data_IF_465819744889
#
_entry.id   IF_465819744889
#
_cell.length_a   1.000
_cell.length_b   1.000
_cell.length_c   1.000
_cell.angle_alpha   90.00
_cell.angle_beta   90.00
_cell.angle_gamma   90.00
#
_symmetry.space_group_name_H-M   'P 1'
#
loop_
_entity.id
_entity.type
_entity.pdbx_description
1 polymer ?
#
# COMPACT_ATOMS: atom_id res chain seq x y z
N UNK A 1 -35.72 15.56 14.62
CA UNK A 1 -34.93 16.44 14.28
C UNK A 1 -33.53 16.04 14.42
N UNK A 2 -32.91 15.41 12.94
CA UNK A 2 -32.40 14.11 12.89
C UNK A 2 -30.84 15.29 13.27
N UNK A 3 -29.80 15.03 14.06
CA UNK A 3 -28.49 15.26 14.33
C UNK A 3 -27.91 15.69 12.96
N UNK A 4 -27.21 16.80 12.61
CA UNK A 4 -26.49 17.22 11.49
C UNK A 4 -25.28 16.09 11.30
N UNK A 5 -25.19 15.29 10.04
CA UNK A 5 -24.55 14.38 10.07
C UNK A 5 -22.72 14.99 9.70
N UNK A 6 -22.00 14.75 11.09
CA UNK A 6 -21.36 15.61 11.20
C UNK A 6 -20.25 15.70 9.70
N UNK A 7 -19.95 16.58 8.79
CA UNK A 7 -19.16 16.03 7.55
C UNK A 7 -17.68 15.60 7.94
N UNK A 8 -17.79 14.26 7.07
CA UNK A 8 -16.65 13.35 7.23
C UNK A 8 -15.18 14.23 7.19
N UNK A 9 -14.31 14.32 7.71
CA UNK A 9 -12.93 15.04 7.67
C UNK A 9 -11.89 13.90 7.13
N UNK A 10 -11.34 13.91 6.03
CA UNK A 10 -10.24 13.33 5.86
C UNK A 10 -9.18 14.50 5.54
N UNK A 11 -7.62 14.12 5.99
CA UNK A 11 -6.33 14.27 5.76
C UNK A 11 -5.81 13.39 4.39
N UNK A 12 -4.99 14.08 3.49
CA UNK A 12 -4.21 13.47 2.50
C UNK A 12 -2.81 13.75 2.83
N UNK A 13 -1.81 13.07 3.06
CA UNK A 13 -0.11 12.94 3.22
C UNK A 13 -0.11 12.16 1.80
N UNK A 14 1.03 12.96 0.74
CA UNK A 14 1.61 12.56 -0.20
C UNK A 14 3.38 12.63 -0.39
N UNK A 15 3.77 11.78 -0.29
CA UNK A 15 5.76 11.89 -0.66
C UNK A 15 5.90 12.08 -2.09
N UNK A 16 6.74 12.84 -2.49
CA UNK A 16 6.84 13.03 -3.98
C UNK A 16 8.40 13.19 -4.31
N UNK A 17 8.62 12.86 -5.19
CA UNK A 17 10.07 12.60 -5.70
C UNK A 17 10.15 12.29 -7.15
N UNK A 18 10.72 13.67 -7.93
CA UNK A 18 10.88 13.41 -9.09
C UNK A 18 10.08 12.73 -10.17
N UNK A 19 8.53 13.28 -9.95
CA UNK A 19 7.19 13.12 -10.33
C UNK A 19 6.54 13.82 -11.79
N UNK A 20 7.28 14.72 -11.96
CA UNK A 20 6.72 15.66 -13.31
C UNK A 20 5.91 15.35 -13.86
N UNK A 21 6.19 14.28 -14.59
CA UNK A 21 5.02 13.02 -15.35
C UNK A 21 3.88 13.20 -15.27
N UNK A 22 3.31 12.76 -13.68
CA UNK A 22 2.42 12.42 -13.01
C UNK A 22 1.70 13.02 -12.16
N UNK A 23 2.74 13.69 -11.18
CA UNK A 23 1.78 14.89 -10.40
C UNK A 23 0.66 15.37 -10.56
N UNK A 24 0.86 15.79 -11.73
CA UNK A 24 -0.36 16.84 -11.76
C UNK A 24 -1.89 16.22 -12.38
N UNK A 25 -1.60 15.03 -12.81
CA UNK A 25 -2.03 14.06 -12.87
C UNK A 25 -3.14 13.46 -11.92
N UNK A 26 -2.67 13.42 -10.82
CA UNK A 26 -2.99 13.10 -9.64
C UNK A 26 -3.38 14.57 -8.26
N UNK A 27 -3.38 15.52 -8.75
CA UNK A 27 -3.59 16.30 -8.51
C UNK A 27 -4.88 16.82 -8.95
N UNK A 28 -5.19 16.61 -10.36
CA UNK A 28 -6.57 16.89 -11.04
C UNK A 28 -7.18 15.57 -10.59
N UNK A 29 -6.83 14.57 -10.40
CA UNK A 29 -7.66 13.75 -9.79
C UNK A 29 -8.24 13.60 -7.95
N UNK A 30 -7.41 14.70 -7.15
CA UNK A 30 -7.72 14.53 -6.01
C UNK A 30 -8.80 16.36 -5.96
N UNK A 31 -8.49 17.52 -6.88
CA UNK A 31 -9.36 18.26 -6.96
C UNK A 31 -10.66 18.00 -7.56
N UNK A 32 -10.73 16.95 -7.96
CA UNK A 32 -12.15 16.48 -8.70
C UNK A 32 -13.45 15.71 -7.85
N UNK A 33 -13.00 15.53 -6.99
CA UNK A 33 -13.17 14.36 -5.76
C UNK A 33 -14.42 15.07 -5.81
N UNK A 34 -15.67 13.82 -4.93
CA UNK A 34 -16.66 15.00 -4.44
C UNK A 34 -16.82 14.88 -3.39
N UNK A 35 -16.59 14.13 -2.23
CA UNK A 35 -15.70 14.31 -1.38
C UNK A 35 -13.91 14.93 -1.39
N UNK A 36 -13.89 16.51 -0.71
CA UNK A 36 -12.88 16.69 -0.66
C UNK A 36 -11.97 16.94 0.65
N UNK A 37 -10.94 16.37 0.83
CA UNK A 37 -9.93 16.48 1.77
C UNK A 37 -10.09 17.52 2.87
N UNK A 38 -10.11 17.62 3.92
CA UNK A 38 -10.03 18.97 4.63
C UNK A 38 -8.63 19.28 4.33
N UNK A 39 -7.30 18.87 4.25
CA UNK A 39 -6.32 19.45 4.30
C UNK A 39 -5.32 18.33 3.22
N UNK A 40 -4.29 18.84 2.63
CA UNK A 40 -3.17 17.89 1.83
C UNK A 40 -2.32 18.07 2.08
N UNK A 41 -1.01 17.87 2.11
CA UNK A 41 0.46 17.99 2.38
C UNK A 41 0.89 17.18 1.48
N UNK A 42 1.51 17.80 0.48
CA UNK A 42 2.40 16.84 -0.34
C UNK A 42 4.07 17.32 0.23
N UNK A 43 4.77 16.63 0.69
CA UNK A 43 5.90 16.56 1.03
C UNK A 43 6.78 16.55 -0.46
N UNK A 44 7.89 16.93 -0.80
CA UNK A 44 8.68 16.85 -1.66
C UNK A 44 10.27 16.53 -1.26
N UNK A 45 10.75 15.10 -1.07
CA UNK A 45 11.62 14.31 -0.89
C UNK A 45 12.88 14.89 -1.90
N UNK A 46 13.07 16.25 -2.22
CA UNK A 46 14.26 16.78 -2.64
C UNK A 46 14.28 16.47 -4.43
N UNK A 47 13.11 16.96 -4.93
CA UNK A 47 12.71 16.68 -6.84
C UNK A 47 14.05 17.82 -7.31
N UNK A 48 14.30 16.63 -8.54
CA UNK A 48 15.21 18.09 -9.06
C UNK A 48 14.79 18.37 -10.73
N UNK A 49 13.30 17.30 -11.03
CA UNK A 49 12.90 17.65 -11.60
C UNK A 49 11.95 19.28 -11.68
N UNK A 50 10.72 19.27 -12.44
CA UNK A 50 10.09 20.15 -12.65
C UNK A 50 8.88 20.18 -11.34
N UNK A 51 8.69 18.86 -10.57
CA UNK A 51 8.01 18.27 -9.52
C UNK A 51 7.46 19.78 -8.82
N UNK A 52 9.15 20.34 -7.58
CA UNK A 52 8.41 21.45 -6.77
C UNK A 52 7.67 22.52 -8.01
N UNK A 53 7.74 22.68 -8.84
CA UNK A 53 7.51 24.16 -9.33
C UNK A 53 5.59 23.78 -10.03
N UNK A 54 5.88 23.00 -10.43
CA UNK A 54 3.55 22.09 -10.44
C UNK A 54 3.52 22.03 -9.34
N UNK A 55 3.77 21.55 -7.93
CA UNK A 55 2.90 21.61 -6.57
C UNK A 55 2.73 22.60 -5.91
N UNK A 56 3.94 23.68 -6.45
CA UNK A 56 3.76 25.18 -5.35
C UNK A 56 2.87 25.91 -6.58
N UNK A 57 2.56 25.57 -7.63
CA UNK A 57 1.30 25.99 -8.20
C UNK A 57 0.25 25.91 -7.72
N UNK A 58 -0.24 24.66 -7.37
CA UNK A 58 -1.64 24.19 -7.20
C UNK A 58 -1.47 24.79 -5.01
N UNK A 59 -0.88 24.73 -4.75
CA UNK A 59 -0.56 25.65 -2.92
C UNK A 59 -1.13 26.63 -3.22
N UNK A 60 -0.68 27.43 -3.76
CA UNK A 60 -0.68 28.76 -3.95
C UNK A 60 -2.12 29.57 -4.50
N UNK A 61 -3.06 28.58 -5.18
CA UNK A 61 -4.44 28.48 -5.87
C UNK A 61 -5.15 28.05 -4.73
N UNK A 62 -5.10 27.01 -3.58
CA UNK A 62 -5.82 26.34 -2.64
C UNK A 62 -4.84 25.99 -1.53
N UNK A 63 -6.10 27.07 -0.81
CA UNK A 63 -5.34 27.09 0.64
C UNK A 63 -5.65 25.87 1.81
N UNK A 64 -6.23 24.66 1.48
CA UNK A 64 -5.75 23.57 2.12
C UNK A 64 -4.82 22.60 1.16
N UNK A 65 -4.16 22.62 0.55
CA UNK A 65 -2.72 22.57 0.16
C UNK A 65 -1.87 23.14 0.62
N UNK A 66 -1.25 22.42 0.94
CA UNK A 66 0.14 22.63 1.65
C UNK A 66 1.45 21.75 1.12
N UNK A 67 2.84 22.53 0.88
CA UNK A 67 4.09 21.70 0.47
C UNK A 67 4.86 22.14 1.25
N UNK A 68 5.31 21.01 1.41
CA UNK A 68 7.03 20.63 2.52
C UNK A 68 7.98 20.57 1.81
N UNK A 69 8.71 21.16 1.58
CA UNK A 69 10.25 20.77 1.17
C UNK A 69 11.00 20.36 2.41
N UNK A 70 11.87 18.71 2.16
CA UNK A 70 12.93 18.54 2.92
C UNK A 70 13.72 18.59 2.00
N UNK A 71 15.45 18.57 3.23
CA UNK A 71 16.76 18.84 2.52
C UNK A 71 16.62 17.22 2.10
N UNK A 72 17.28 17.27 0.84
CA UNK A 72 17.83 16.26 0.25
C UNK A 72 18.72 15.33 1.42
N UNK A 73 18.64 14.23 1.75
CA UNK A 73 19.19 13.26 2.08
C UNK A 73 19.35 12.14 0.89
N UNK A 74 20.94 11.67 1.21
CA UNK A 74 21.86 10.98 -0.21
C UNK A 74 20.97 9.87 0.03
N UNK A 75 20.37 9.25 -0.65
CA UNK A 75 20.47 7.70 -0.60
C UNK A 75 19.39 7.50 -1.17
N UNK A 76 18.49 6.45 -2.00
CA UNK A 76 17.18 5.69 -1.95
C UNK A 76 17.33 4.70 -1.03
N UNK A 77 16.37 4.76 -0.06
CA UNK A 77 16.07 3.91 0.53
C UNK A 77 14.14 3.51 0.43
N UNK A 78 14.00 2.75 -0.76
CA UNK A 78 12.65 2.24 -0.73
C UNK A 78 11.86 2.08 0.19
N UNK A 79 11.15 2.21 0.56
CA UNK A 79 9.54 2.14 1.93
C UNK A 79 10.82 3.20 3.32
N UNK A 80 11.32 3.36 3.56
CA UNK A 80 11.83 3.91 4.55
C UNK A 80 11.71 5.35 4.29
N UNK A 81 12.10 6.33 2.88
CA UNK A 81 12.12 7.26 3.26
C UNK A 81 10.58 8.05 1.90
N UNK A 82 9.75 7.00 1.90
CA UNK A 82 8.91 7.62 1.69
C UNK A 82 7.35 7.65 2.98
N UNK A 83 7.94 6.60 3.68
CA UNK A 83 7.21 6.79 5.29
C UNK A 83 8.05 8.40 6.52
N UNK A 84 9.44 8.22 5.67
CA UNK A 84 9.68 9.59 6.77
C UNK A 84 9.54 10.81 6.63
N UNK A 85 8.71 10.95 4.72
CA UNK A 85 8.45 11.73 4.58
C UNK A 85 6.82 12.00 4.63
N UNK A 86 5.89 10.84 4.89
CA UNK A 86 4.42 10.69 4.99
C UNK A 86 4.84 11.50 6.64
N UNK A 87 5.61 10.77 7.72
CA UNK A 87 5.70 11.55 8.78
C UNK A 87 6.02 12.75 9.35
N UNK A 88 6.81 13.34 8.24
CA UNK A 88 7.39 15.16 8.34
C UNK A 88 5.75 15.69 8.17
N UNK A 89 5.23 14.94 6.80
CA UNK A 89 3.74 15.64 6.51
C UNK A 89 3.20 15.46 7.62
N UNK A 90 2.75 14.05 8.65
CA UNK A 90 1.72 14.26 9.54
C UNK A 90 1.67 15.50 10.46
N UNK A 91 2.75 15.72 10.56
CA UNK A 91 3.55 16.77 11.76
C UNK A 91 3.04 17.71 11.76
N UNK A 92 2.83 18.40 10.49
CA UNK A 92 2.01 19.35 9.81
C UNK A 92 0.75 19.52 10.51
N UNK A 93 -0.02 18.50 10.61
CA UNK A 93 -2.08 18.33 10.41
C UNK A 93 -2.32 17.00 11.55
N UNK A 94 -1.19 17.71 12.85
CA UNK A 94 -1.59 17.19 14.25
C UNK A 94 -2.58 17.38 14.65
N UNK A 95 -2.73 18.63 14.42
CA UNK A 95 -3.81 20.04 15.60
C UNK A 95 -4.70 19.51 14.83
N UNK A 96 -4.93 19.22 13.64
CA UNK A 96 -5.78 18.97 12.62
C UNK A 96 -7.48 17.98 13.21
N UNK A 97 -8.39 17.79 13.49
CA UNK A 97 -9.37 17.20 13.36
C UNK A 97 -9.86 16.16 12.13
N UNK A 98 -9.50 14.84 12.21
CA UNK A 98 -9.94 14.24 11.21
C UNK A 98 -10.18 12.79 11.30
N UNK A 99 -11.36 12.42 10.56
CA UNK A 99 -11.39 11.04 10.75
C UNK A 99 -10.54 9.88 10.04
N UNK A 100 -10.18 10.29 9.18
CA UNK A 100 -9.19 8.81 8.10
C UNK A 100 -8.19 10.18 7.62
N UNK A 101 -6.78 9.48 7.21
CA UNK A 101 -6.07 9.55 7.16
C UNK A 101 -5.41 9.06 5.98
N UNK A 102 -4.47 9.86 4.96
CA UNK A 102 -4.79 9.07 3.58
C UNK A 102 -3.28 9.03 3.47
N UNK A 103 -2.77 7.72 3.06
CA UNK A 103 -1.47 7.72 2.62
C UNK A 103 -1.48 7.87 0.68
N UNK A 104 -1.21 8.50 0.13
CA UNK A 104 -1.57 8.77 -1.58
C UNK A 104 0.05 8.88 -2.05
N UNK A 105 0.05 8.09 -3.22
CA UNK A 105 1.16 8.37 -3.94
C UNK A 105 0.92 9.48 -5.26
N UNK A 106 1.87 9.75 -6.06
CA UNK A 106 1.27 11.12 -6.53
C UNK A 106 1.48 10.75 -8.15
N UNK A 107 1.42 9.60 -8.45
CA UNK A 107 1.28 8.88 -9.80
C UNK A 107 0.14 7.97 -9.94
N UNK A 108 -1.26 8.22 -9.87
CA UNK A 108 -1.99 7.70 -9.23
C UNK A 108 -3.50 8.77 -10.06
N UNK A 109 -4.23 7.80 -11.05
CA UNK A 109 -5.92 8.02 -10.99
C UNK A 109 -6.81 7.54 -10.58
N UNK A 110 -7.84 8.51 -10.71
CA UNK A 110 -9.05 7.88 -9.71
C UNK A 110 -10.45 8.21 -9.69
N UNK A 111 -11.26 7.87 -10.13
CA UNK A 111 -12.70 8.21 -10.62
C UNK A 111 -13.17 9.03 -9.04
N UNK A 112 -13.78 10.42 -9.80
CA UNK A 112 -14.37 11.61 -8.72
C UNK A 112 -14.60 11.18 -7.82
N UNK A 113 -15.85 10.14 -7.77
CA UNK A 113 -16.06 9.48 -6.08
C UNK A 113 -15.69 8.63 -5.74
N UNK A 114 -14.41 8.54 -5.99
CA UNK A 114 -13.34 7.40 -5.16
C UNK A 114 -13.13 7.30 -3.72
N UNK A 115 -12.98 8.27 -3.10
CA UNK A 115 -12.70 8.69 -1.61
C UNK A 115 -14.09 8.77 -1.10
N UNK A 116 -15.29 9.24 -1.62
CA UNK A 116 -16.20 9.45 -1.05
C UNK A 116 -17.20 7.48 -0.86
N UNK A 117 -16.72 6.73 -1.51
CA UNK A 117 -17.50 5.47 -2.07
C UNK A 117 -16.49 4.95 -0.45
N UNK A 118 -15.18 5.19 -0.76
CA UNK A 118 -14.00 3.98 0.08
C UNK A 118 -14.69 4.67 1.62
N UNK A 119 -14.69 5.76 1.92
CA UNK A 119 -15.34 6.77 3.44
C UNK A 119 -16.95 5.64 3.73
N UNK A 120 -17.94 6.14 2.46
CA UNK A 120 -19.13 5.28 2.66
C UNK A 120 -18.46 3.98 3.57
N UNK A 121 -17.67 3.03 2.83
CA UNK A 121 -16.96 1.95 3.34
C UNK A 121 -16.80 1.89 4.57
N UNK A 122 -15.89 2.45 5.35
CA UNK A 122 -15.62 2.92 6.72
C UNK A 122 -17.19 3.28 7.57
N UNK A 123 -17.68 3.75 7.22
CA UNK A 123 -19.32 4.16 7.94
C UNK A 123 -20.34 3.06 7.98
N UNK A 124 -20.01 2.05 7.01
CA UNK A 124 -20.96 0.80 6.98
C UNK A 124 -20.35 -0.48 7.89
N UNK A 125 -18.50 -0.02 8.46
CA UNK A 125 -18.30 -1.12 9.28
C UNK A 125 -17.00 -0.70 10.04
N UNK A 126 -17.81 -0.18 10.69
CA UNK A 126 -17.05 0.43 12.54
C UNK A 126 -15.63 -0.35 12.78
N UNK A 127 -15.70 -1.59 12.24
CA UNK A 127 -14.74 -2.42 12.67
C UNK A 127 -13.10 -2.06 11.38
N UNK A 128 -13.29 -1.43 10.74
CA UNK A 128 -12.74 -1.05 9.21
C UNK A 128 -11.50 -0.19 9.74
N UNK A 129 -10.73 -0.60 10.18
CA UNK A 129 -8.93 0.20 10.23
C UNK A 129 -8.33 0.87 9.09
N UNK A 130 -8.39 0.02 8.11
CA UNK A 130 -7.24 0.05 6.92
C UNK A 130 -7.87 -0.48 5.37
N UNK A 131 -8.29 0.99 4.52
CA UNK A 131 -8.66 0.57 3.71
C UNK A 131 -8.02 1.06 1.95
N UNK A 132 -8.49 0.39 0.98
CA UNK A 132 -7.71 0.85 -0.22
C UNK A 132 -9.06 0.28 -1.24
N UNK A 133 -8.90 1.22 -2.50
CA UNK A 133 -9.25 0.29 -3.94
C UNK A 133 -8.45 -0.65 -4.11
N UNK A 134 -8.58 -1.19 -5.52
CA UNK A 134 -7.53 -1.81 -6.41
C UNK A 134 -6.69 -1.52 -7.30
N UNK A 135 -5.52 -1.73 -7.50
CA UNK A 135 -5.12 -0.78 -8.42
C UNK A 135 -4.70 -1.52 -9.58
N UNK A 136 -4.81 -0.67 -10.72
CA UNK A 136 -4.70 -1.06 -11.97
C UNK A 136 -3.34 -0.65 -12.66
N UNK A 137 -2.80 -1.71 -13.40
CA UNK A 137 -1.19 -1.34 -13.36
C UNK A 137 -1.44 -1.58 -15.09
N UNK A 138 -0.57 -1.08 -16.21
CA UNK A 138 -0.65 -1.11 -17.25
C UNK A 138 0.21 -1.93 -17.93
N UNK A 139 -0.29 -3.28 -18.71
CA UNK A 139 0.28 -4.35 -19.41
C UNK A 139 -0.24 -4.25 -21.07
N UNK A 140 0.82 -4.08 -21.42
CA UNK A 140 0.53 -4.43 -23.27
C UNK A 140 -0.46 -3.70 -23.32
N UNK A 141 -0.72 -2.04 -23.20
CA UNK A 141 -1.63 -1.38 -23.47
C UNK A 141 -2.68 -1.66 -22.98
N UNK A 142 -3.13 -2.30 -21.83
CA UNK A 142 -4.20 -2.84 -21.25
C UNK A 142 -3.85 -2.34 -19.76
N UNK A 143 -5.17 -2.08 -18.85
CA UNK A 143 -5.27 -1.97 -17.86
C UNK A 143 -5.15 -3.27 -16.51
N UNK A 144 -5.07 -3.99 -16.07
CA UNK A 144 -4.86 -5.05 -15.54
C UNK A 144 -4.77 -4.95 -13.95
N UNK A 145 -5.99 -5.50 -13.25
CA UNK A 145 -5.99 -5.49 -11.77
C UNK A 145 -5.02 -6.32 -11.28
N UNK A 146 -3.95 -5.61 -10.33
CA UNK A 146 -3.18 -6.73 -9.79
C UNK A 146 -3.63 -7.28 -8.63
N UNK A 147 -3.58 -8.74 -8.69
CA UNK A 147 -3.86 -9.55 -7.47
C UNK A 147 -3.28 -9.27 -5.79
N UNK A 148 -4.29 -8.90 -5.21
CA UNK A 148 -3.92 -8.69 -3.90
C UNK A 148 -4.55 -9.76 -2.86
N UNK A 149 -3.76 -10.23 -1.53
CA UNK A 149 -5.11 -11.00 -0.59
C UNK A 149 -5.74 -10.13 -0.23
N UNK A 150 -7.06 -10.99 0.36
CA UNK A 150 -8.29 -10.03 0.47
C UNK A 150 -7.93 -9.12 1.91
N UNK A 151 -6.83 -9.18 2.70
CA UNK A 151 -6.65 -8.19 3.53
C UNK A 151 -5.72 -7.55 3.28
N UNK A 152 -5.12 -7.30 2.04
CA UNK A 152 -4.28 -6.16 2.36
C UNK A 152 -4.74 -5.23 1.47
N UNK A 153 -4.27 -3.96 1.92
CA UNK A 153 -4.48 -2.48 1.18
C UNK A 153 -3.95 -1.57 0.74
N UNK A 154 -3.86 -1.75 -0.60
CA UNK A 154 -3.09 -0.92 -1.60
C UNK A 154 -2.15 0.15 -0.84
N UNK A 155 -0.48 0.06 -0.89
CA UNK A 155 0.10 1.09 0.07
C UNK A 155 -0.11 2.60 -0.97
N UNK A 156 -0.13 2.44 -2.08
CA UNK A 156 -0.76 3.40 -3.15
C UNK A 156 -1.79 4.82 -2.73
N UNK A 157 -2.85 4.04 -2.06
CA UNK A 157 -4.11 4.90 -1.74
C UNK A 157 -4.64 4.06 -0.67
N UNK A 158 -3.86 4.30 0.70
CA UNK A 158 -4.34 3.33 1.59
C UNK A 158 -4.56 4.79 2.80
N UNK A 159 -6.13 4.51 2.96
CA UNK A 159 -6.94 5.20 4.03
C UNK A 159 -7.00 4.18 5.02
N UNK A 160 -6.45 5.30 6.43
CA UNK A 160 -6.64 4.82 7.62
C UNK A 160 -7.44 5.32 8.61
N UNK A 161 -8.65 5.06 9.44
CA UNK A 161 -9.15 5.42 10.43
C UNK A 161 -8.26 5.71 11.57
N UNK A 162 -8.55 7.18 11.56
CA UNK A 162 -7.81 7.73 12.80
C UNK A 162 -7.45 6.89 14.02
N UNK A 163 -8.64 6.27 14.82
CA UNK A 163 -8.61 5.47 15.85
C UNK A 163 -7.38 4.55 15.88
N UNK A 164 -7.38 3.53 14.77
CA UNK A 164 -6.93 2.61 13.93
C UNK A 164 -5.17 2.95 13.96
N UNK A 165 -5.14 4.23 13.05
CA UNK A 165 -3.51 4.85 13.16
C UNK A 165 -2.78 5.04 14.30
N UNK A 166 -3.45 5.57 15.42
CA UNK A 166 -3.10 5.83 16.75
C UNK A 166 -2.80 4.54 17.04
N UNK A 167 -3.74 3.65 17.21
CA UNK A 167 -3.62 2.05 17.94
C UNK A 167 -2.41 1.46 17.34
N UNK A 168 -2.19 1.64 16.31
CA UNK A 168 -1.01 0.59 15.59
C UNK A 168 -0.08 1.62 15.79
N UNK A 169 0.56 2.73 16.06
CA UNK A 169 1.96 3.50 16.32
C UNK A 169 2.13 4.05 15.29
N UNK A 170 1.12 4.40 14.23
CA UNK A 170 1.14 4.59 13.18
C UNK A 170 1.97 3.90 11.58
N UNK A 171 2.87 4.31 11.04
CA UNK A 171 3.69 3.89 9.94
C UNK A 171 5.08 3.92 10.44
N UNK A 172 5.58 2.52 10.27
CA UNK A 172 7.23 2.36 10.31
C UNK A 172 8.63 2.80 8.96
N UNK A 173 8.93 3.68 9.28
CA UNK A 173 9.62 3.81 8.11
C UNK A 173 10.88 2.82 7.92
N UNK A 174 10.10 1.83 7.21
CA UNK A 174 10.93 0.58 6.85
C UNK A 174 10.29 0.01 5.47
N UNK A 175 11.23 -0.52 4.64
CA UNK A 175 10.55 -1.15 3.61
C UNK A 175 9.79 -2.70 4.57
N UNK A 176 8.39 -2.86 3.45
CA UNK A 176 6.96 -3.45 3.93
C UNK A 176 6.58 -3.02 4.96
N UNK A 177 6.66 -1.36 5.37
CA UNK A 177 5.24 -0.77 6.41
C UNK A 177 4.09 -1.06 6.11
N UNK A 178 3.85 -1.51 4.61
CA UNK A 178 2.44 -1.93 4.22
C UNK A 178 1.90 -3.01 4.32
N UNK A 179 2.47 -3.87 5.27
CA UNK A 179 2.23 -5.71 5.82
C UNK A 179 2.56 -5.08 7.00
N UNK A 180 3.11 -4.22 7.60
CA UNK A 180 3.53 -4.50 9.39
C UNK A 180 2.43 -3.82 9.95
N UNK A 181 1.92 -2.51 9.24
CA UNK A 181 0.61 -1.67 9.74
C UNK A 181 -0.61 -2.28 9.51
N UNK A 182 -1.18 -3.24 8.43
CA UNK A 182 -2.04 -4.50 8.17
C UNK A 182 -1.70 -5.58 9.61
N UNK A 183 -0.60 -6.19 9.89
CA UNK A 183 -0.46 -6.89 10.87
C UNK A 183 -0.75 -6.53 12.26
N UNK A 184 -0.17 -5.01 12.51
CA UNK A 184 -0.41 -4.23 13.96
C UNK A 184 -2.36 -4.12 13.97
N UNK A 185 -2.64 -3.80 13.32
CA UNK A 185 -4.18 -3.02 13.10
C UNK A 185 -4.63 -5.01 12.89
N UNK A 186 -4.86 -5.41 12.30
CA UNK A 186 -5.83 -6.67 13.18
C UNK A 186 -5.17 -7.47 13.54
N UNK A 187 -4.03 -7.24 14.83
CA UNK A 187 -4.17 -7.80 16.07
C UNK A 187 -4.79 -6.95 17.24
N UNK A 188 -5.22 -5.65 16.90
CA UNK A 188 -5.88 -4.85 17.59
C UNK A 188 -7.00 -5.39 17.47
N UNK A 189 -7.62 -5.67 16.38
CA UNK A 189 -9.13 -6.50 16.21
C UNK A 189 -9.83 -5.72 14.78
N UNK A 190 -9.03 -4.36 14.34
CA UNK A 190 -9.27 -3.91 12.89
C UNK A 190 -9.39 -5.02 11.84
N UNK A 191 -10.56 -4.67 11.44
CA UNK A 191 -10.16 -5.37 9.50
C UNK A 191 -9.62 -4.35 8.95
N UNK A 192 -8.92 -5.20 8.09
CA UNK A 192 -8.21 -4.33 6.85
C UNK A 192 -8.77 -5.07 5.30
N UNK A 193 -8.57 -4.37 4.19
CA UNK A 193 -9.24 -4.91 2.80
C UNK A 193 -9.08 -3.92 1.71
N UNK A 194 -8.86 -4.29 0.52
CA UNK A 194 -9.23 -3.89 -0.68
C UNK A 194 -10.93 -4.07 -0.79
N UNK A 195 -10.62 -3.40 -1.83
CA UNK A 195 -12.67 -3.27 -2.78
C UNK A 195 -12.38 -3.19 -3.82
N UNK A 196 -12.68 -4.55 -4.32
CA UNK A 196 -12.43 -4.93 -5.93
C UNK A 196 -13.49 -3.77 -7.02
N UNK A 197 -14.44 -3.32 -6.63
CA UNK A 197 -15.34 -2.43 -7.09
C UNK A 197 -14.76 -1.14 -6.89
N UNK A 198 -14.10 -0.78 -6.20
CA UNK A 198 -13.07 0.77 -6.27
C UNK A 198 -11.60 0.54 -7.07
N UNK A 199 -11.75 0.75 -8.13
CA UNK A 199 -10.01 0.74 -8.90
C UNK A 199 -9.87 2.39 -8.96
N UNK A 200 -8.40 2.11 -9.06
CA UNK A 200 -7.24 3.56 -9.12
C UNK A 200 -6.09 3.21 -10.57
N UNK A 201 -5.67 3.99 -11.21
CA UNK A 201 -4.80 3.80 -11.72
C UNK A 201 -3.77 4.20 -11.46
N UNK A 202 -2.58 2.94 -11.58
CA UNK A 202 -1.02 3.32 -11.52
C UNK A 202 -0.54 3.67 -12.40
N UNK A 203 0.12 5.04 -12.85
CA UNK A 203 0.33 5.55 -14.09
C UNK A 203 1.99 5.13 -14.25
N UNK A 204 2.63 4.35 -13.16
CA UNK A 204 4.23 4.63 -13.08
C UNK A 204 4.31 2.98 -12.75
N UNK A 205 4.70 2.02 -13.66
CA UNK A 205 4.79 0.77 -13.50
C UNK A 205 5.65 0.43 -11.80
N UNK A 206 4.97 -0.52 -11.33
CA UNK A 206 5.88 -0.62 -10.23
C UNK A 206 6.96 -0.93 -10.19
N UNK A 207 7.92 -1.16 -9.25
CA UNK A 207 9.50 -1.47 -9.20
C UNK A 207 10.22 -0.58 -10.70
N UNK A 208 9.23 0.16 -11.27
CA UNK A 208 9.97 0.94 -12.76
C UNK A 208 11.28 1.46 -12.18
N UNK A 209 10.93 2.58 -11.45
CA UNK A 209 12.57 3.46 -10.43
C UNK A 209 13.60 2.08 -9.92
N UNK A 210 13.59 1.18 -9.25
CA UNK A 210 14.43 0.07 -9.44
C UNK A 210 14.86 -0.79 -9.77
N UNK A 211 14.12 -1.56 -11.23
CA UNK A 211 14.34 -2.96 -11.61
C UNK A 211 13.83 -3.92 -11.03
N UNK A 212 13.19 -4.67 -11.74
CA UNK A 212 12.54 -5.91 -11.53
C UNK A 212 13.62 -6.98 -10.78
N UNK A 213 14.72 -7.05 -10.45
CA UNK A 213 15.73 -7.50 -9.85
C UNK A 213 15.76 -7.24 -8.50
N UNK A 214 15.82 -6.22 -8.56
CA UNK A 214 16.32 -5.48 -6.83
C UNK A 214 15.00 -5.32 -6.33
N UNK A 215 13.75 -5.40 -6.85
CA UNK A 215 12.21 -5.21 -6.34
C UNK A 215 12.41 -6.42 -5.63
N UNK A 216 12.26 -8.15 -6.67
CA UNK A 216 11.95 -9.58 -6.17
C UNK A 216 13.44 -9.76 -4.89
N UNK A 217 14.86 -9.04 -5.10
CA UNK A 217 15.43 -8.59 -4.03
C UNK A 217 14.97 -8.33 -2.39
N UNK A 218 13.85 -6.93 -2.96
CA UNK A 218 13.29 -6.02 -1.73
C UNK A 218 12.28 -7.14 -0.95
N UNK A 219 11.66 -7.87 -2.11
CA UNK A 219 9.99 -8.66 -1.34
C UNK A 219 11.02 -9.70 -0.53
N UNK A 220 12.05 -10.27 -1.02
CA UNK A 220 12.46 -11.45 0.01
C UNK A 220 12.84 -11.10 1.29
N UNK A 221 13.54 -10.00 0.97
CA UNK A 221 14.30 -9.24 2.72
C UNK A 221 12.66 -8.55 3.64
N UNK A 222 12.09 -8.06 2.89
CA UNK A 222 10.08 -7.73 3.52
C UNK A 222 9.66 -9.22 4.28
N UNK A 223 9.96 -9.94 3.83
CA UNK A 223 9.52 -11.32 4.27
C UNK A 223 9.97 -11.80 5.40
N UNK A 224 11.21 -11.74 5.61
CA UNK A 224 11.84 -11.35 6.56
C UNK A 224 11.79 -10.79 7.90
N UNK A 225 11.92 -9.63 7.31
CA UNK A 225 11.96 -8.82 8.17
C UNK A 225 10.42 -8.45 9.10
N UNK A 226 9.21 -8.77 8.45
CA UNK A 226 7.92 -8.56 8.64
C UNK A 226 7.73 -10.45 9.71
N UNK A 227 9.04 -10.68 9.88
CA UNK A 227 8.30 -12.03 10.19
C UNK A 227 7.46 -12.99 9.56
N UNK A 228 7.89 -12.79 8.55
CA UNK A 228 7.10 -14.46 7.18
C UNK A 228 7.57 -15.75 7.84
N UNK A 229 6.76 -16.74 7.48
CA UNK A 229 7.16 -18.27 7.59
C UNK A 229 7.81 -18.95 6.30
N UNK A 230 9.12 -19.75 7.33
CA UNK A 230 9.61 -20.60 5.94
C UNK A 230 8.80 -20.93 5.01
N UNK A 231 7.84 -22.01 5.26
CA UNK A 231 7.06 -22.51 4.41
C UNK A 231 6.39 -21.68 3.41
N UNK A 232 5.61 -20.53 3.66
CA UNK A 232 4.88 -19.78 2.89
C UNK A 232 6.11 -18.86 2.16
N UNK A 233 7.08 -18.61 2.48
CA UNK A 233 8.47 -18.35 1.38
C UNK A 233 8.85 -19.15 0.66
N UNK A 234 9.05 -20.50 0.77
CA UNK A 234 9.08 -21.25 0.02
C UNK A 234 7.99 -21.54 -1.51
N UNK A 235 7.01 -21.59 -1.16
CA UNK A 235 5.80 -21.45 -1.73
C UNK A 235 6.16 -20.48 -2.69
N UNK A 236 5.97 -19.37 -1.78
CA UNK A 236 5.82 -17.84 -2.56
C UNK A 236 7.44 -17.78 -3.63
N UNK A 237 8.48 -18.42 -3.33
CA UNK A 237 9.93 -18.71 -4.06
C UNK A 237 9.83 -19.88 -5.40
N UNK A 238 9.04 -20.85 -5.14
CA UNK A 238 8.78 -21.57 -5.93
C UNK A 238 8.37 -21.28 -7.53
N UNK A 239 6.75 -20.67 -6.89
CA UNK A 239 6.02 -19.15 -7.78
C UNK A 239 6.71 -18.85 -8.34
N UNK A 240 7.86 -17.87 -7.77
CA UNK A 240 8.59 -16.74 -8.58
C UNK A 240 9.48 -17.31 -8.79
N UNK A 241 10.05 -18.75 -9.10
CA UNK A 241 11.18 -19.30 -10.11
C UNK A 241 10.22 -19.67 -11.50
N UNK A 242 8.95 -19.94 -11.72
CA UNK A 242 8.64 -20.26 -12.29
C UNK A 242 7.61 -19.07 -13.48
N UNK A 243 6.78 -18.10 -12.59
CA UNK A 243 6.05 -17.58 -12.89
C UNK A 243 6.43 -15.91 -12.70
N UNK A 244 7.43 -16.16 -12.39
CA UNK A 244 8.15 -14.83 -12.03
C UNK A 244 8.96 -13.91 -13.58
N UNK A 245 9.36 -12.95 -13.72
CA UNK A 245 10.03 -11.92 -14.45
C UNK A 245 11.03 -11.31 -13.75
N UNK A 246 12.69 -11.48 -14.33
CA UNK A 246 12.93 -12.45 -15.14
C UNK A 246 12.60 -13.84 -15.23
N UNK A 247 12.07 -14.74 -15.39
CA UNK A 247 12.30 -16.52 -15.63
C UNK A 247 13.29 -16.82 -14.56
N UNK A 248 12.98 -17.66 -13.60
CA UNK A 248 14.04 -17.98 -12.90
C UNK A 248 15.10 -16.70 -11.71
N UNK A 249 15.64 -15.84 -12.40
CA UNK A 249 16.28 -14.82 -11.91
C UNK A 249 15.74 -14.05 -10.80
N UNK A 250 14.54 -13.98 -11.36
CA UNK A 250 13.55 -13.12 -10.13
C UNK A 250 13.33 -13.22 -8.86
N UNK A 251 13.30 -15.21 -9.20
CA UNK A 251 13.07 -16.01 -7.65
C UNK A 251 14.32 -15.95 -7.29
N UNK A 252 15.57 -16.11 -7.60
CA UNK A 252 17.03 -16.24 -7.48
C UNK A 252 17.13 -15.09 -6.21
N UNK A 253 16.76 -13.93 -7.15
CA UNK A 253 17.03 -12.46 -6.45
C UNK A 253 15.97 -12.81 -4.69
N UNK A 254 14.84 -12.89 -4.99
CA UNK A 254 13.87 -13.10 -3.89
C UNK A 254 14.69 -14.28 -2.74
N UNK A 255 15.33 -15.50 -3.33
CA UNK A 255 15.83 -16.33 -2.02
C UNK A 255 16.95 -15.14 -1.82
N UNK A 256 17.90 -14.62 -2.27
CA UNK A 256 18.84 -14.10 -2.01
C UNK A 256 18.57 -12.77 -0.77
N UNK A 257 17.94 -12.40 -1.17
CA UNK A 257 16.68 -11.10 -0.28
C UNK A 257 16.72 -11.77 1.51
N UNK A 258 16.09 -12.39 0.72
CA UNK A 258 15.79 -13.65 2.24
C UNK A 258 16.65 -13.60 2.78
N UNK A 259 17.68 -14.48 2.42
CA UNK A 259 18.80 -14.94 2.79
C UNK A 259 19.92 -13.88 4.11
N UNK A 260 20.04 -12.63 2.86
CA UNK A 260 20.86 -11.35 3.08
C UNK A 260 20.62 -11.09 4.82
N UNK A 261 19.32 -10.59 4.97
CA UNK A 261 19.47 -10.18 6.38
C UNK A 261 18.98 -11.49 7.62
N UNK A 262 18.79 -12.58 7.23
CA UNK A 262 18.93 -13.47 7.56
C UNK A 262 20.50 -14.20 8.11
N UNK A 263 21.66 -14.38 7.34
CA UNK A 263 22.57 -14.76 7.71
C UNK A 263 23.22 -13.59 8.37
N UNK A 264 23.24 -12.03 8.00
CA UNK A 264 23.75 -10.94 8.98
C UNK A 264 22.88 -11.30 10.01
N UNK A 265 22.45 -11.45 10.75
CA UNK A 265 21.34 -11.67 12.11
C UNK A 265 21.13 -10.32 12.50
N UNK A 266 20.09 -9.62 10.83
CA UNK A 266 19.38 -8.57 11.27
C UNK A 266 18.03 -8.68 12.33
N UNK A 267 18.16 -7.79 12.65
CA UNK A 267 16.79 -8.51 13.58
C UNK A 267 15.25 -8.06 12.84
N UNK A 268 14.52 -8.22 12.90
CA UNK A 268 12.81 -8.29 12.45
C UNK A 268 12.51 -7.20 12.98
N UNK A 269 11.76 -6.22 11.91
CA UNK A 269 10.93 -5.12 12.12
C UNK A 269 9.54 -5.23 13.08
N UNK A 270 9.31 -6.67 13.83
CA UNK A 270 8.40 -6.90 14.18
C UNK A 270 8.31 -7.87 15.19
N UNK A 271 7.99 -7.58 16.26
CA UNK A 271 8.17 -8.79 17.91
C UNK A 271 7.55 -10.06 17.70
N UNK A 272 7.82 -10.75 18.27
CA UNK A 272 7.97 -12.23 18.36
C UNK A 272 6.41 -12.38 18.05
N UNK A 273 5.73 -11.76 18.54
CA UNK A 273 4.27 -12.18 18.60
C UNK A 273 3.24 -12.10 17.64
N UNK A 274 3.93 -10.33 17.02
CA UNK A 274 3.30 -9.96 15.77
C UNK A 274 3.80 -10.75 14.91
N UNK A 275 4.93 -10.99 14.69
CA UNK A 275 5.59 -12.62 13.71
C UNK A 275 4.80 -13.72 13.56
N UNK A 276 4.63 -14.35 14.73
CA UNK A 276 3.70 -15.06 15.18
C UNK A 276 2.06 -15.39 14.38
N UNK A 277 1.37 -14.02 14.67
CA UNK A 277 0.14 -13.31 14.14
C UNK A 277 0.45 -13.96 12.33
N UNK A 278 1.32 -13.18 11.80
CA UNK A 278 1.55 -12.96 10.49
C UNK A 278 1.61 -14.42 9.74
N UNK A 279 2.62 -15.34 10.92
CA UNK A 279 3.06 -16.82 9.95
C UNK A 279 1.33 -17.35 9.70
N UNK A 280 0.41 -17.16 11.34
CA UNK A 280 -1.14 -17.96 11.51
C UNK A 280 -1.58 -17.24 10.39
N UNK A 281 -1.54 -16.09 9.88
CA UNK A 281 -2.38 -15.43 8.70
C UNK A 281 -1.84 -16.07 7.20
N UNK A 282 -0.77 -16.40 7.01
CA UNK A 282 -0.07 -16.89 5.91
C UNK A 282 0.01 -18.48 5.84
N UNK A 283 -0.35 -19.02 7.17
CA UNK A 283 -0.72 -20.70 6.85
C UNK A 283 -2.30 -21.05 6.86
N UNK A 284 -3.25 -19.70 7.14
CA UNK A 284 -4.49 -19.75 6.88
C UNK A 284 -4.48 -19.54 5.28
N UNK A 285 -3.88 -19.25 4.71
CA UNK A 285 -3.93 -18.47 3.08
C UNK A 285 -3.65 -19.72 2.26
N UNK A 286 -2.26 -20.80 2.53
CA UNK A 286 -2.06 -21.83 2.41
C UNK A 286 -3.46 -23.16 2.35
N UNK A 287 -3.66 -23.15 3.25
CA UNK A 287 -4.51 -23.98 3.55
C UNK A 287 -5.89 -23.87 2.95
N UNK A 288 -6.41 -22.14 2.91
CA UNK A 288 -7.46 -21.96 1.71
C UNK A 288 -7.28 -22.18 0.18
N UNK A 289 -6.09 -21.99 -0.43
CA UNK A 289 -5.43 -22.59 -1.60
C UNK A 289 -5.17 -23.68 -1.79
N UNK A 290 -5.20 -24.94 -0.93
CA UNK A 290 -5.35 -26.31 -1.09
C UNK A 290 -6.62 -26.95 -0.95
N UNK A 291 -7.41 -25.87 -0.54
CA UNK A 291 -8.73 -26.46 -0.20
C UNK A 291 -9.20 -25.76 -1.62
N UNK A 292 -9.40 -24.87 -2.46
CA UNK A 292 -10.04 -25.04 -2.97
C UNK A 292 -9.57 -25.53 -4.37
N UNK A 293 -8.52 -26.16 -4.44
CA UNK A 293 -7.41 -27.33 -5.42
C UNK A 293 -7.69 -28.15 -5.59
N UNK A 294 -8.57 -28.92 -3.99
CA UNK A 294 -9.04 -30.17 -3.63
C UNK A 294 -10.52 -30.06 -4.03
N UNK A 295 -11.50 -29.01 -4.02
CA UNK A 295 -13.01 -28.71 -4.68
C UNK A 295 -12.73 -28.81 -6.08
N UNK A 296 -11.94 -28.03 -6.78
CA UNK A 296 -11.53 -27.86 -8.30
C UNK A 296 -11.28 -29.45 -8.44
N UNK A 297 -10.43 -30.21 -8.30
CA UNK A 297 -10.32 -31.74 -8.47
C UNK A 297 -11.63 -32.46 -8.02
N UNK A 298 -12.80 -32.66 -7.39
CA UNK A 298 -13.36 -33.08 -7.16
C UNK A 298 -14.46 -33.07 -8.24
N UNK A 299 -14.55 -31.33 -8.59
CA UNK A 299 -15.76 -30.77 -9.58
C UNK A 299 -15.01 -31.80 -11.13
N UNK A 300 -14.24 -31.71 -11.28
CA UNK A 300 -13.79 -32.58 -12.29
C UNK A 300 -13.67 -33.64 -12.70
N UNK A 301 -13.18 -34.40 -11.45
CA UNK A 301 -13.18 -35.76 -11.61
C UNK A 301 -15.07 -36.25 -11.45
N UNK A 302 -15.82 -35.60 -10.76
CA UNK A 302 -17.02 -35.81 -11.40
C UNK A 302 -17.71 -35.55 -12.50
N UNK A 303 -17.43 -34.26 -13.48
CA UNK A 303 -17.71 -34.42 -14.77
C UNK A 303 -17.36 -35.22 -15.84
N UNK A 304 -15.69 -35.95 -15.30
CA UNK A 304 -15.50 -36.84 -16.61
C UNK A 304 -15.94 -38.20 -16.00
N UNK A 305 -16.72 -38.34 -15.19
CA UNK A 305 -17.69 -39.33 -14.87
C UNK A 305 -19.44 -39.71 -15.68
N UNK A 306 -19.44 -38.47 -16.05
CA UNK A 306 -20.79 -38.47 -16.71
C UNK A 306 -21.08 -38.08 -18.39
N UNK A 307 -19.23 -37.95 -18.73
CA UNK A 307 -19.35 -38.30 -20.34
C UNK A 307 -18.93 -39.50 -20.91
#
# INVERSE_FOLDING_TARGET
MGTPISQTKYIIISSVKDEEKYIETTIHAVLRQTARPSKWVIVDDGSRDRTPSIVDKYSRRFDWITVLTLARESGRDPGSAIIRAFEAGYRLVQDVDFDFVVKLDCDLDFAPDYFQRLIDKFHQDSALGIASGTYLEKSNSRWLKVPMPAYHAAGASKVVRAKCFAEMGGFIPSPGWDTIDEIRALMKGWKTRHFEELSFYHLKDEGSGIGFLRTSFMHGGIHYLAGGGPLFFLLKFLHRLVFGRPFLLGGIAMLLGYLKPLISGRQRLVTRTEASFYRHLLNKRIARGLAKLFDWARLRHKSERYT
#
